data_IF_096191201436
#
_entry.id   IF_096191201436
#
_cell.length_a   1.000
_cell.length_b   1.000
_cell.length_c   1.000
_cell.angle_alpha   90.00
_cell.angle_beta   90.00
_cell.angle_gamma   90.00
#
_symmetry.space_group_name_H-M   'P 1'
#
loop_
_entity.id
_entity.type
_entity.pdbx_description
1 polymer ?
#
# COMPACT_ATOMS: atom_id res chain seq x y z
N UNK A 1 31.40 -13.85 9.81
CA UNK A 1 31.03 -12.82 10.85
C UNK A 1 31.09 -13.11 13.01
N UNK A 2 31.47 -12.26 13.51
CA UNK A 2 31.41 -12.35 15.17
C UNK A 2 29.93 -12.32 15.10
N UNK A 3 29.61 -12.79 16.04
CA UNK A 3 27.80 -13.19 16.24
C UNK A 3 27.17 -12.21 17.33
N UNK A 4 28.50 -11.49 18.60
CA UNK A 4 28.13 -10.38 18.79
C UNK A 4 28.28 -8.91 18.13
N UNK A 5 28.80 -8.78 16.81
CA UNK A 5 28.73 -8.02 15.80
C UNK A 5 27.31 -8.52 14.95
N UNK A 6 26.97 -9.39 14.58
CA UNK A 6 25.57 -9.69 13.87
C UNK A 6 24.46 -9.25 14.76
N UNK A 7 24.43 -9.61 16.10
CA UNK A 7 23.33 -9.28 17.00
C UNK A 7 22.95 -7.98 16.89
N UNK A 8 24.60 -7.14 17.08
CA UNK A 8 24.26 -5.71 17.33
C UNK A 8 23.49 -5.14 16.02
N UNK A 9 24.35 -5.56 14.88
CA UNK A 9 23.18 -5.07 13.27
C UNK A 9 22.10 -5.36 12.99
N UNK A 10 21.81 -6.80 13.61
CA UNK A 10 20.84 -6.60 13.68
C UNK A 10 19.77 -6.54 14.34
N UNK A 11 19.94 -5.58 15.51
CA UNK A 11 19.25 -4.84 16.74
C UNK A 11 18.96 -3.38 15.95
N UNK A 12 20.24 -2.78 15.16
CA UNK A 12 19.94 -1.50 14.72
C UNK A 12 18.85 -1.11 14.10
N UNK A 13 18.58 -0.04 14.30
CA UNK A 13 17.33 0.95 13.53
C UNK A 13 17.24 0.83 11.95
N UNK A 14 18.55 0.97 11.52
CA UNK A 14 18.41 0.75 10.03
C UNK A 14 19.15 -0.70 9.24
N UNK A 15 18.32 -1.63 10.13
CA UNK A 15 19.02 -3.14 9.31
C UNK A 15 18.44 -3.39 8.60
N UNK A 16 17.61 -2.71 7.75
CA UNK A 16 17.40 -2.78 6.67
C UNK A 16 17.86 -1.98 5.58
N UNK A 17 18.76 -0.58 5.62
CA UNK A 17 19.21 0.14 5.24
C UNK A 17 20.53 -0.24 5.39
N UNK A 18 21.12 -1.04 4.06
CA UNK A 18 22.55 -1.79 4.11
C UNK A 18 23.64 -0.72 4.10
N UNK A 19 23.13 0.60 3.54
CA UNK A 19 24.08 1.61 3.05
C UNK A 19 24.86 2.33 4.40
N UNK A 20 23.56 2.69 5.46
CA UNK A 20 23.78 3.29 6.82
C UNK A 20 24.16 2.11 7.46
N UNK A 21 23.66 0.71 7.33
CA UNK A 21 24.32 -0.15 8.51
C UNK A 21 26.08 -0.52 7.94
N UNK A 22 26.18 0.00 6.99
CA UNK A 22 27.95 0.13 6.38
C UNK A 22 28.68 0.83 7.32
N UNK A 23 27.76 2.59 6.55
CA UNK A 23 28.48 3.89 7.27
C UNK A 23 28.78 3.43 8.81
N UNK A 24 27.96 2.61 9.72
CA UNK A 24 27.89 2.80 11.41
C UNK A 24 28.73 1.63 11.37
N UNK A 25 28.98 0.67 10.55
CA UNK A 25 29.58 -0.66 11.02
C UNK A 25 30.50 -0.89 10.10
N UNK A 26 31.34 0.24 9.80
CA UNK A 26 32.54 -0.28 9.14
C UNK A 26 33.33 -1.11 9.09
N UNK A 27 33.69 -2.02 9.97
CA UNK A 27 34.72 -3.01 10.26
C UNK A 27 33.50 -4.73 10.12
N UNK A 28 32.47 -4.21 9.45
CA UNK A 28 31.50 -5.35 9.22
C UNK A 28 31.23 -5.89 7.61
N UNK A 29 31.76 -6.95 7.52
CA UNK A 29 31.16 -7.67 6.12
C UNK A 29 29.72 -7.29 5.77
N UNK A 30 29.25 -6.32 4.81
CA UNK A 30 27.95 -6.38 4.41
C UNK A 30 27.27 -7.57 3.92
N UNK A 31 28.36 -7.67 2.60
CA UNK A 31 27.88 -9.33 2.27
C UNK A 31 27.57 -10.82 3.03
N UNK A 32 28.78 -11.00 4.10
CA UNK A 32 28.57 -11.75 4.56
C UNK A 32 26.92 -11.76 5.62
N UNK A 33 27.06 -10.13 5.87
CA UNK A 33 25.84 -9.90 6.94
C UNK A 33 24.46 -10.48 5.82
N UNK A 34 24.52 -9.79 5.03
CA UNK A 34 23.11 -10.06 3.87
C UNK A 34 22.98 -11.44 3.51
N UNK A 35 24.09 -12.27 3.83
CA UNK A 35 24.11 -13.53 3.14
C UNK A 35 23.55 -14.53 5.15
N UNK A 36 23.99 -14.09 5.66
CA UNK A 36 22.70 -14.85 6.97
C UNK A 36 22.15 -14.48 7.20
N UNK A 37 21.37 -12.88 7.05
CA UNK A 37 19.94 -12.53 7.11
C UNK A 37 19.20 -13.55 5.87
N UNK A 38 19.47 -13.53 4.69
CA UNK A 38 18.65 -13.86 4.03
C UNK A 38 18.69 -15.85 4.10
N UNK A 39 19.53 -16.65 4.97
CA UNK A 39 19.71 -18.07 5.00
C UNK A 39 18.49 -18.30 6.57
N UNK A 40 18.83 -17.22 7.34
CA UNK A 40 17.98 -17.20 9.07
C UNK A 40 17.07 -16.78 9.02
N UNK A 41 16.37 -15.66 8.48
CA UNK A 41 15.55 -14.50 8.59
C UNK A 41 14.81 -14.60 7.46
N UNK A 42 15.11 -14.93 5.96
CA UNK A 42 14.14 -14.63 5.30
C UNK A 42 13.31 -16.37 4.93
N UNK A 43 11.86 -15.24 4.74
CA UNK A 43 10.87 -16.28 4.25
C UNK A 43 10.37 -16.05 3.32
N UNK A 44 10.30 -17.23 1.86
CA UNK A 44 9.90 -16.72 0.62
C UNK A 44 8.48 -16.80 0.58
N UNK A 45 7.80 -15.78 -0.14
CA UNK A 45 6.80 -15.63 -0.06
C UNK A 45 6.18 -16.16 -1.90
N UNK A 46 4.87 -16.52 -1.40
CA UNK A 46 4.40 -17.57 -3.01
C UNK A 46 3.86 -16.05 -4.04
N UNK A 47 4.64 -15.20 -4.33
CA UNK A 47 4.61 -13.98 -5.00
C UNK A 47 6.09 -13.80 -5.71
N UNK A 48 6.39 -13.38 -7.12
CA UNK A 48 7.16 -13.14 -7.83
C UNK A 48 7.22 -11.30 -7.82
N UNK A 49 8.69 -11.16 -8.10
CA UNK A 49 9.15 -9.96 -8.83
C UNK A 49 8.70 -10.00 -10.37
N UNK A 50 9.27 -9.01 -11.19
CA UNK A 50 9.15 -9.11 -12.56
C UNK A 50 10.42 -9.42 -12.88
N UNK A 51 11.35 -9.99 -12.39
CA UNK A 51 12.44 -10.88 -12.44
C UNK A 51 12.18 -12.10 -12.23
N UNK A 52 10.64 -12.92 -12.15
CA UNK A 52 10.45 -14.00 -11.78
C UNK A 52 11.19 -14.61 -10.28
N UNK A 53 11.76 -13.34 -9.73
CA UNK A 53 12.42 -14.02 -8.14
C UNK A 53 11.51 -14.10 -7.31
N UNK A 54 11.24 -15.41 -6.53
CA UNK A 54 10.65 -15.01 -5.49
C UNK A 54 10.81 -13.63 -4.22
N UNK A 55 9.59 -12.91 -4.02
CA UNK A 55 9.65 -12.12 -2.92
C UNK A 55 10.12 -12.51 -1.84
N UNK A 56 10.63 -11.78 -0.83
CA UNK A 56 11.04 -12.56 0.58
C UNK A 56 11.10 -11.95 2.30
N UNK A 57 9.91 -12.11 2.76
CA UNK A 57 10.19 -11.12 3.71
C UNK A 57 11.30 -11.54 5.11
N UNK A 58 11.07 -10.84 5.85
CA UNK A 58 12.06 -10.98 7.01
C UNK A 58 10.81 -10.77 8.25
N UNK A 59 10.62 -11.75 8.79
CA UNK A 59 10.19 -12.08 10.35
C UNK A 59 10.46 -12.13 11.36
N UNK A 60 11.45 -12.08 11.60
CA UNK A 60 12.19 -12.16 13.01
C UNK A 60 12.03 -10.58 13.31
N UNK A 61 12.52 -9.87 12.35
CA UNK A 61 13.27 -8.44 12.77
C UNK A 61 11.94 -7.49 12.83
N UNK A 62 10.83 -7.27 12.45
CA UNK A 62 9.71 -6.87 12.43
C UNK A 62 9.63 -6.75 14.11
N UNK A 63 9.99 -5.64 14.84
CA UNK A 63 9.74 -5.81 16.42
C UNK A 63 8.38 -4.82 16.14
N UNK A 64 7.37 -6.36 16.25
CA UNK A 64 6.02 -6.09 16.13
C UNK A 64 5.96 -5.86 17.67
N UNK A 65 5.59 -4.36 17.89
CA UNK A 65 4.71 -4.00 19.36
C UNK A 65 3.76 -4.57 19.50
N UNK A 66 3.59 -5.56 20.03
CA UNK A 66 2.20 -6.74 20.42
C UNK A 66 1.45 -5.46 21.27
N UNK A 67 1.65 -4.63 21.71
CA UNK A 67 0.71 -3.32 22.47
C UNK A 67 0.31 -2.85 21.56
N UNK A 68 0.51 -2.94 20.31
CA UNK A 68 0.10 -1.63 19.50
C UNK A 68 -0.74 -2.56 18.47
N UNK A 69 0.04 -3.57 18.32
CA UNK A 69 -0.95 -4.53 16.57
C UNK A 69 -2.36 -5.19 18.34
N UNK A 70 -2.38 -5.21 19.50
CA UNK A 70 -3.47 -5.33 20.10
C UNK A 70 -4.35 -4.54 20.63
N UNK A 71 -4.10 -3.13 20.55
CA UNK A 71 -4.83 -2.19 20.63
C UNK A 71 -5.59 -1.85 18.94
N UNK A 72 -5.14 -1.87 17.91
CA UNK A 72 -5.34 -2.29 16.65
C UNK A 72 -6.56 -3.43 16.74
N UNK A 73 -6.55 -4.62 17.01
CA UNK A 73 -7.29 -5.54 16.69
C UNK A 73 -8.33 -5.70 17.70
N UNK A 74 -8.02 -5.18 19.11
CA UNK A 74 -9.47 -4.98 20.05
C UNK A 74 -10.20 -3.65 19.68
N UNK A 75 -11.56 -4.55 19.65
CA UNK A 75 -12.52 -3.83 19.11
C UNK A 75 -13.31 -2.86 20.46
N UNK A 76 -12.91 -1.46 19.94
CA UNK A 76 -12.95 -0.49 21.27
C UNK A 76 -14.77 -0.35 20.98
N UNK A 77 -15.63 0.04 21.84
CA UNK A 77 -16.53 0.36 21.67
C UNK A 77 -17.03 2.03 21.27
N UNK A 78 -15.98 2.50 20.80
CA UNK A 78 -15.76 3.71 20.83
C UNK A 78 -15.19 4.03 19.28
N UNK A 79 -15.11 2.78 18.62
CA UNK A 79 -15.02 2.70 16.68
C UNK A 79 -15.23 4.04 16.16
N UNK A 80 -16.38 4.29 16.23
CA UNK A 80 -17.29 5.29 15.07
C UNK A 80 -16.19 6.34 15.47
N UNK A 81 -15.85 7.10 16.38
CA UNK A 81 -15.25 8.06 16.27
C UNK A 81 -13.59 8.62 15.63
N UNK A 82 -12.87 6.84 16.16
CA UNK A 82 -11.61 7.31 15.63
C UNK A 82 -11.73 6.37 14.25
N UNK A 83 -12.38 5.87 14.20
CA UNK A 83 -12.62 5.39 12.49
C UNK A 83 -13.42 6.68 11.60
N UNK A 84 -14.19 7.76 12.05
CA UNK A 84 -13.94 8.55 11.28
C UNK A 84 -13.16 9.58 10.97
N UNK A 85 -12.20 9.81 12.51
CA UNK A 85 -10.68 10.11 12.12
C UNK A 85 -9.90 10.01 10.87
N UNK A 86 -9.84 8.53 11.04
CA UNK A 86 -8.69 8.06 10.62
C UNK A 86 -9.03 7.77 8.72
N UNK A 87 -10.27 7.87 8.38
CA UNK A 87 -10.95 8.40 7.11
C UNK A 87 -10.72 9.50 6.90
N UNK A 88 -10.69 10.63 7.80
CA UNK A 88 -10.65 12.05 7.15
C UNK A 88 -9.05 11.90 6.80
N UNK A 89 -8.29 11.49 8.00
CA UNK A 89 -6.88 11.96 7.35
C UNK A 89 -6.35 10.77 6.30
N UNK A 90 -6.76 9.58 5.70
CA UNK A 90 -6.52 8.72 4.87
C UNK A 90 -7.20 9.34 3.45
N UNK A 91 -8.07 9.96 3.65
CA UNK A 91 -8.73 10.91 2.41
C UNK A 91 -7.89 12.27 2.17
N UNK A 92 -7.89 13.22 3.14
CA UNK A 92 -6.60 14.32 3.07
C UNK A 92 -5.55 13.53 2.62
N UNK A 93 -5.20 12.59 2.83
CA UNK A 93 -3.37 12.11 2.30
C UNK A 93 -3.35 11.73 1.44
N UNK A 94 -4.41 10.88 0.90
CA UNK A 94 -4.21 10.82 -0.23
C UNK A 94 -4.73 11.44 -1.80
N UNK A 95 -5.58 12.65 -1.28
CA UNK A 95 -5.90 14.15 -2.00
C UNK A 95 -4.64 14.80 -2.38
N UNK A 96 -3.86 14.94 -1.10
CA UNK A 96 -2.81 15.40 -1.23
C UNK A 96 -1.81 14.82 -2.25
N UNK A 97 -1.28 13.46 -1.82
CA UNK A 97 -0.40 12.75 -2.87
C UNK A 97 -0.83 12.81 -4.12
N UNK A 98 -1.99 12.39 -4.19
CA UNK A 98 -2.70 12.95 -5.70
C UNK A 98 -3.22 14.46 -6.29
N UNK A 99 -2.22 15.55 -5.72
CA UNK A 99 -2.58 16.71 -5.92
C UNK A 99 -3.94 16.83 -6.29
N UNK A 100 -5.29 16.26 -5.67
CA UNK A 100 -6.58 16.70 -5.92
C UNK A 100 -7.16 17.94 -4.85
N UNK A 101 -7.93 18.98 -5.30
CA UNK A 101 -8.01 20.02 -4.70
C UNK A 101 -9.29 19.66 -3.39
N UNK A 102 -8.97 19.97 -2.42
CA UNK A 102 -9.81 19.72 -1.25
C UNK A 102 -9.77 20.54 -0.08
N UNK A 103 -11.02 20.59 0.33
CA UNK A 103 -10.76 20.65 2.13
C UNK A 103 -11.02 20.06 2.85
N UNK A 104 -10.58 19.90 4.25
CA UNK A 104 -10.63 19.85 5.48
C UNK A 104 -12.20 19.54 5.84
N UNK A 105 -13.12 20.38 5.97
CA UNK A 105 -14.70 20.70 6.02
C UNK A 105 -15.08 20.03 5.17
N UNK A 106 -14.80 20.04 3.89
CA UNK A 106 -15.46 18.89 3.03
C UNK A 106 -15.35 18.10 3.18
N UNK A 107 -14.22 17.58 3.67
CA UNK A 107 -14.17 16.04 4.21
C UNK A 107 -14.75 15.83 5.38
N UNK A 108 -15.06 16.52 6.53
CA UNK A 108 -15.77 15.94 7.25
C UNK A 108 -17.37 16.71 7.25
N UNK A 109 -17.75 17.08 6.29
CA UNK A 109 -19.23 17.37 5.97
C UNK A 109 -19.86 16.09 5.14
N UNK A 110 -19.02 15.33 4.69
CA UNK A 110 -19.23 14.06 3.90
C UNK A 110 -19.08 12.77 4.96
N UNK A 111 -18.44 13.04 5.46
CA UNK A 111 -17.92 12.01 6.58
C UNK A 111 -19.34 11.71 7.73
N UNK A 112 -19.30 13.40 7.98
CA UNK A 112 -20.77 13.46 9.02
C UNK A 112 -22.46 13.07 8.47
N UNK A 113 -22.00 12.97 6.69
CA UNK A 113 -23.22 12.14 6.16
C UNK A 113 -24.02 13.17 5.57
N UNK A 114 -23.45 14.49 5.08
CA UNK A 114 -23.93 15.58 4.42
C UNK A 114 -23.64 14.74 3.05
N UNK A 115 -24.99 15.38 1.77
CA UNK A 115 -24.83 14.80 0.81
C UNK A 115 -23.76 15.86 -0.21
N UNK A 116 -23.39 15.75 -1.07
CA UNK A 116 -22.14 16.63 -1.83
C UNK A 116 -22.93 17.09 -2.76
N UNK A 117 -22.23 18.54 -2.65
CA UNK A 117 -22.60 19.89 -3.66
C UNK A 117 -21.72 20.21 -5.17
N UNK A 118 -20.80 19.63 -5.18
CA UNK A 118 -20.07 19.77 -6.08
C UNK A 118 -18.67 18.72 -6.31
N UNK A 119 -18.41 18.65 -7.37
CA UNK A 119 -17.17 17.37 -7.90
C UNK A 119 -16.45 17.10 -7.09
N UNK A 120 -15.64 17.94 -6.49
CA UNK A 120 -14.42 17.60 -5.39
C UNK A 120 -15.00 16.80 -3.92
N UNK A 121 -16.36 17.04 -3.47
CA UNK A 121 -17.16 16.47 -2.54
C UNK A 121 -17.71 15.40 -3.09
N UNK A 122 -18.04 15.12 -4.40
CA UNK A 122 -18.56 13.77 -4.88
C UNK A 122 -17.10 12.70 -5.06
N UNK A 123 -16.15 13.27 -5.08
CA UNK A 123 -14.87 12.66 -5.12
C UNK A 123 -14.31 11.88 -3.45
N UNK A 124 -15.16 12.83 -2.25
CA UNK A 124 -14.84 12.62 -1.46
C UNK A 124 -15.65 11.23 -0.67
N UNK A 125 -17.19 11.71 -1.40
CA UNK A 125 -17.75 10.37 -1.17
C UNK A 125 -17.70 9.69 -1.72
N UNK A 126 -16.98 9.47 -2.91
CA UNK A 126 -16.86 7.86 -3.70
C UNK A 126 -15.25 7.50 -2.71
N UNK A 127 -14.80 8.08 -2.29
CA UNK A 127 -13.22 7.57 -1.67
C UNK A 127 -14.22 7.11 0.10
N UNK A 128 -15.13 7.91 0.52
CA UNK A 128 -15.78 7.57 1.69
C UNK A 128 -16.37 5.92 1.82
N UNK A 129 -17.20 5.77 0.35
CA UNK A 129 -17.78 4.67 0.09
C UNK A 129 -16.65 3.34 -0.12
N UNK A 130 -15.61 3.76 -0.91
CA UNK A 130 -14.30 2.48 -1.14
C UNK A 130 -13.76 2.00 0.32
N UNK A 131 -13.78 3.04 1.25
CA UNK A 131 -12.94 3.04 3.07
C UNK A 131 -13.80 2.26 3.37
N UNK A 132 -15.52 2.34 3.34
CA UNK A 132 -16.15 1.58 4.15
C UNK A 132 -16.47 0.38 3.70
N UNK A 133 -16.61 -0.09 2.44
CA UNK A 133 -16.46 -1.00 1.92
C UNK A 133 -15.42 -2.34 1.62
N UNK A 134 -13.95 -1.63 1.64
CA UNK A 134 -12.56 -2.17 1.80
C UNK A 134 -12.87 -2.58 4.04
N UNK A 135 -13.20 -1.81 4.61
CA UNK A 135 -13.41 -2.05 6.36
C UNK A 135 -14.74 -2.90 6.32
N UNK A 136 -15.62 -3.64 5.42
CA UNK A 136 -16.27 -5.16 5.82
C UNK A 136 -15.53 -6.06 5.37
N UNK A 137 -15.28 -7.21 6.48
CA UNK A 137 -14.72 -8.09 6.03
C UNK A 137 -15.29 -9.01 5.08
N UNK A 138 -16.49 -8.98 5.25
CA UNK A 138 -17.59 -9.82 4.05
C UNK A 138 -17.12 -9.25 2.51
N UNK A 139 -16.37 -8.01 2.72
CA UNK A 139 -15.81 -8.04 1.30
C UNK A 139 -14.68 -8.64 1.06
N UNK A 140 -14.18 -9.78 0.38
CA UNK A 140 -12.96 -10.87 0.46
C UNK A 140 -12.14 -10.27 -1.04
N UNK A 141 -10.72 -10.26 -1.05
CA UNK A 141 -9.88 -9.69 -2.14
C UNK A 141 -9.81 -10.28 -3.47
N UNK A 142 -10.49 -10.06 -4.23
CA UNK A 142 -11.21 -10.83 -5.52
C UNK A 142 -10.86 -9.68 -6.79
N UNK A 143 -10.76 -10.48 -7.94
CA UNK A 143 -11.04 -8.82 -9.26
C UNK A 143 -12.20 -8.22 -9.30
N UNK A 144 -13.11 -8.97 -8.81
CA UNK A 144 -14.40 -8.57 -9.08
C UNK A 144 -14.12 -7.48 -7.80
N UNK A 145 -14.15 -7.74 -6.81
CA UNK A 145 -14.05 -6.79 -5.32
C UNK A 145 -13.14 -5.37 -5.96
N UNK A 146 -11.91 -5.59 -6.26
CA UNK A 146 -10.93 -4.64 -6.44
C UNK A 146 -11.80 -3.48 -7.79
N UNK A 147 -12.26 -4.52 -9.04
CA UNK A 147 -12.68 -3.76 -9.81
C UNK A 147 -14.11 -2.95 -9.38
N UNK A 148 -14.77 -3.16 -8.29
CA UNK A 148 -15.96 -2.71 -7.78
C UNK A 148 -15.28 -1.52 -7.29
N UNK A 149 -13.92 -1.50 -5.98
CA UNK A 149 -13.37 -0.60 -5.50
C UNK A 149 -13.51 0.72 -6.32
N UNK A 150 -12.89 0.36 -7.82
CA UNK A 150 -12.12 1.15 -8.51
C UNK A 150 -13.24 2.12 -8.72
N UNK A 151 -14.40 1.25 -9.10
CA UNK A 151 -16.09 2.16 -9.74
C UNK A 151 -16.42 3.10 -8.66
N UNK A 152 -16.17 2.38 -7.88
CA UNK A 152 -16.96 3.60 -6.13
C UNK A 152 -15.74 4.61 -6.10
N UNK A 153 -14.18 4.48 -5.61
CA UNK A 153 -13.65 5.59 -4.96
C UNK A 153 -12.98 6.20 -6.84
N UNK A 154 -12.90 5.99 -7.38
CA UNK A 154 -11.77 6.46 -8.61
C UNK A 154 -12.39 6.76 -9.96
N UNK A 155 -12.85 5.45 -10.62
CA UNK A 155 -13.38 5.35 -11.78
C UNK A 155 -14.56 6.43 -12.54
N UNK A 156 -15.29 7.25 -11.64
CA UNK A 156 -16.05 8.05 -11.84
C UNK A 156 -15.82 9.51 -12.36
N UNK A 157 -14.33 9.74 -11.76
CA UNK A 157 -13.77 10.53 -11.64
C UNK A 157 -12.60 11.03 -12.41
N UNK A 158 -12.35 10.04 -13.40
CA UNK A 158 -10.70 10.14 -14.34
C UNK A 158 -11.25 10.91 -15.60
N UNK A 159 -10.56 11.32 -16.03
CA UNK A 159 -11.03 11.53 -17.65
C UNK A 159 -10.86 10.80 -18.35
N UNK A 160 -11.95 10.51 -19.08
CA UNK A 160 -12.02 9.38 -20.41
C UNK A 160 -11.33 8.74 -20.53
N UNK A 161 -9.92 8.94 -21.36
CA UNK A 161 -8.95 8.28 -21.58
C UNK A 161 -8.48 7.45 -20.72
N UNK A 162 -8.35 8.02 -19.47
CA UNK A 162 -7.87 7.16 -18.12
C UNK A 162 -8.70 6.03 -17.66
N UNK A 163 -9.92 5.93 -18.11
CA UNK A 163 -11.27 4.93 -17.66
C UNK A 163 -10.66 3.82 -18.04
N UNK A 164 -11.19 2.57 -17.31
CA UNK A 164 -11.10 1.37 -17.95
C UNK A 164 -12.13 1.20 -19.42
N UNK A 165 -12.10 0.30 -20.21
CA UNK A 165 -13.05 0.12 -21.52
C UNK A 165 -14.28 -0.64 -20.66
N UNK A 166 -15.23 -0.54 -20.85
CA UNK A 166 -16.91 -0.83 -20.35
C UNK A 166 -16.04 -2.31 -20.47
N UNK A 167 -16.71 -3.18 -18.99
CA UNK A 167 -16.79 -4.31 -19.27
C UNK A 167 -14.77 -5.30 -19.23
N UNK A 168 -13.91 -4.56 -19.11
CA UNK A 168 -12.78 -4.58 -18.59
C UNK A 168 -12.18 -3.92 -17.35
N UNK A 169 -11.74 -5.26 -16.31
CA UNK A 169 -10.64 -5.23 -15.43
C UNK A 169 -9.62 -4.36 -15.51
N UNK A 170 -8.91 -4.55 -16.21
CA UNK A 170 -7.49 -3.75 -16.44
C UNK A 170 -7.59 -2.77 -17.32
N UNK A 171 -6.33 -1.98 -17.02
CA UNK A 171 -5.55 -0.80 -18.17
C UNK A 171 -5.63 -1.96 -19.56
N UNK A 172 -5.59 -1.28 -21.20
CA UNK A 172 -5.78 -1.34 -22.09
C UNK A 172 -4.63 -0.82 -22.64
N UNK A 173 -3.87 -0.08 -22.10
CA UNK A 173 -2.27 0.39 -22.62
C UNK A 173 -1.15 0.40 -21.78
N UNK A 174 -0.05 0.87 -22.23
CA UNK A 174 1.10 0.81 -21.10
C UNK A 174 1.07 2.19 -20.35
N UNK A 175 1.46 1.82 -19.26
CA UNK A 175 2.09 3.13 -18.36
C UNK A 175 3.59 3.30 -17.94
N UNK A 176 3.90 4.53 -17.59
CA UNK A 176 4.95 4.85 -17.29
C UNK A 176 5.22 5.63 -16.15
N UNK A 177 6.46 5.94 -15.67
CA UNK A 177 6.67 6.98 -14.99
C UNK A 177 8.28 7.85 -15.19
N UNK A 178 7.30 8.87 -15.87
CA UNK A 178 8.21 9.97 -16.51
C UNK A 178 9.17 10.70 -15.74
N UNK A 179 10.09 11.09 -15.37
CA UNK A 179 11.04 11.97 -14.75
C UNK A 179 11.63 12.76 -16.21
N UNK A 180 13.21 13.34 -15.87
CA UNK A 180 13.84 13.72 -17.00
C UNK A 180 14.12 12.27 -18.34
N UNK A 181 13.59 11.24 -18.07
CA UNK A 181 13.55 10.36 -19.06
C UNK A 181 12.12 9.24 -18.61
N UNK A 182 11.91 8.05 -19.42
CA UNK A 182 11.24 7.32 -18.67
C UNK A 182 11.99 6.63 -17.64
N UNK A 183 11.60 6.37 -16.44
CA UNK A 183 12.36 6.23 -15.70
C UNK A 183 11.89 4.65 -15.21
N UNK A 184 10.76 4.33 -15.21
CA UNK A 184 10.11 2.94 -15.39
C UNK A 184 8.84 3.02 -16.34
N UNK A 185 8.70 1.54 -16.86
CA UNK A 185 7.56 1.25 -17.64
C UNK A 185 6.78 0.16 -16.86
N UNK A 186 5.37 0.30 -16.59
CA UNK A 186 4.69 -0.58 -16.29
C UNK A 186 4.89 -1.97 -16.75
N UNK A 187 4.10 -2.62 -16.26
CA UNK A 187 4.06 -4.08 -16.28
C UNK A 187 3.06 -4.19 -17.80
N UNK A 188 3.44 -4.96 -18.80
CA UNK A 188 2.56 -5.84 -19.99
C UNK A 188 1.28 -5.79 -19.68
N UNK A 189 0.41 -4.83 -20.32
CA UNK A 189 -1.37 -4.84 -19.99
C UNK A 189 -1.92 -6.26 -20.12
N UNK A 190 -1.06 -6.79 -21.16
CA UNK A 190 -1.81 -8.04 -21.66
C UNK A 190 -1.60 -9.32 -20.79
N UNK A 191 -0.48 -9.10 -19.66
CA UNK A 191 0.10 -9.94 -18.49
C UNK A 191 -0.88 -9.70 -17.23
N UNK A 192 -1.40 -8.63 -17.34
CA UNK A 192 -1.94 -8.29 -16.00
C UNK A 192 -3.04 -9.56 -15.00
N UNK A 193 -4.13 -9.94 -16.22
CA UNK A 193 -4.40 -11.12 -16.11
C UNK A 193 -3.86 -12.35 -15.24
N UNK A 194 -3.31 -12.50 -15.75
CA UNK A 194 -1.97 -13.80 -15.41
C UNK A 194 -1.42 -13.22 -14.07
N UNK A 195 -1.56 -12.15 -14.02
CA UNK A 195 -0.73 -11.60 -12.16
C UNK A 195 -1.55 -11.31 -11.01
N UNK A 196 -2.59 -11.08 -11.87
CA UNK A 196 -4.13 -10.67 -10.90
C UNK A 196 -4.54 -12.39 -10.20
N UNK A 197 -4.58 -13.48 -10.87
CA UNK A 197 -4.94 -14.00 -10.45
C UNK A 197 -3.81 -14.77 -9.55
N UNK A 198 -2.38 -14.39 -9.46
CA UNK A 198 -0.98 -14.48 -8.76
C UNK A 198 -1.14 -14.36 -7.48
N UNK A 199 -2.49 -13.32 -7.54
CA UNK A 199 -2.36 -12.32 -6.12
C UNK A 199 -3.63 -12.34 -5.11
N UNK A 200 -4.42 -12.87 -6.07
CA UNK A 200 -6.19 -12.81 -5.18
C UNK A 200 -5.74 -14.41 -5.29
#
# INVERSE_FOLDING_TARGET
MDAALFTKMLSDKNVLDLRKLGYQFPQADIKEFTELLKNGFYHSLPLKDFSGQNLVCLSSIAQVRLSAAKALLTPRNSTKLYGVKAMEEEIASTFTIEQVNFTRDSVRKILSGLAPTDESENRIWGMKKGLEFISDPANQITEESIHRLYEMAIGAYLPEEDRLLPGHFYRHDSVYVIGAKVEHTGFPWQALPERMGELV
#
